data_IF_710403471898
#
_entry.id   IF_710403471898
#
_cell.length_a   1.000
_cell.length_b   1.000
_cell.length_c   1.000
_cell.angle_alpha   90.00
_cell.angle_beta   90.00
_cell.angle_gamma   90.00
#
_symmetry.space_group_name_H-M   'P 1'
#
loop_
_entity.id
_entity.type
_entity.pdbx_description
1 polymer ?
#
# COMPACT_ATOMS: atom_id res chain seq x y z
N UNK A 1 -34.68 -17.84 -18.11
CA UNK A 1 -32.94 -17.83 -17.89
C UNK A 1 -32.53 -17.95 -16.38
N UNK A 2 -31.71 -19.23 -16.40
CA UNK A 2 -31.42 -19.65 -14.84
C UNK A 2 -30.01 -19.57 -14.67
N UNK A 3 -29.58 -19.05 -13.27
CA UNK A 3 -28.38 -19.57 -13.23
C UNK A 3 -28.08 -21.06 -12.49
N UNK A 4 -27.16 -21.63 -13.25
CA UNK A 4 -26.62 -23.03 -12.59
C UNK A 4 -25.52 -22.78 -11.32
N UNK A 5 -25.74 -23.39 -10.19
CA UNK A 5 -25.29 -22.62 -9.05
C UNK A 5 -24.84 -24.68 -8.72
N UNK A 6 -23.20 -24.13 -7.99
CA UNK A 6 -23.29 -25.30 -7.21
C UNK A 6 -23.78 -25.21 -5.30
N UNK A 7 -24.70 -26.17 -5.14
CA UNK A 7 -25.20 -26.22 -3.57
C UNK A 7 -24.35 -26.22 -2.77
N UNK A 8 -22.90 -27.04 -2.72
CA UNK A 8 -21.90 -27.45 -2.02
C UNK A 8 -20.88 -26.20 -1.49
N UNK A 9 -20.84 -25.50 -2.62
CA UNK A 9 -19.83 -24.24 -2.39
C UNK A 9 -20.54 -22.87 -2.69
N UNK A 10 -21.70 -22.68 -2.81
CA UNK A 10 -22.57 -21.54 -3.06
C UNK A 10 -22.64 -20.92 -4.37
N UNK A 11 -21.34 -21.34 -5.68
CA UNK A 11 -21.19 -20.16 -6.58
C UNK A 11 -22.15 -20.52 -7.61
N UNK A 12 -22.25 -19.71 -8.64
CA UNK A 12 -22.77 -19.64 -10.02
C UNK A 12 -21.93 -20.01 -10.51
N UNK A 13 -21.87 -20.94 -11.42
CA UNK A 13 -21.29 -21.73 -12.51
C UNK A 13 -21.26 -21.01 -13.83
N UNK A 14 -22.59 -20.83 -14.17
CA UNK A 14 -23.39 -20.67 -15.40
C UNK A 14 -24.36 -19.91 -15.53
N UNK A 15 -24.84 -19.22 -16.87
CA UNK A 15 -26.21 -18.73 -16.90
C UNK A 15 -26.26 -19.59 -18.43
N UNK A 16 -27.66 -20.02 -17.93
CA UNK A 16 -28.84 -20.63 -19.44
C UNK A 16 -29.82 -20.46 -19.76
N UNK A 17 -30.17 -20.13 -20.84
CA UNK A 17 -31.48 -20.69 -21.45
C UNK A 17 -32.03 -21.29 -21.52
N UNK A 18 -31.50 -22.63 -21.91
CA UNK A 18 -32.07 -23.96 -21.89
C UNK A 18 -32.01 -24.35 -20.82
N UNK A 19 -33.60 -24.78 -20.54
CA UNK A 19 -34.36 -25.55 -19.35
C UNK A 19 -33.69 -26.93 -18.69
N UNK A 20 -32.66 -27.52 -20.09
CA UNK A 20 -32.05 -28.89 -19.71
C UNK A 20 -30.85 -28.51 -19.18
N UNK A 21 -30.35 -27.71 -19.04
CA UNK A 21 -29.07 -27.23 -18.65
C UNK A 21 -28.71 -27.71 -17.23
N UNK A 22 -27.77 -28.43 -16.94
CA UNK A 22 -26.92 -28.66 -15.52
C UNK A 22 -26.66 -30.26 -15.08
N UNK A 23 -25.86 -30.08 -14.48
CA UNK A 23 -25.32 -31.70 -13.60
C UNK A 23 -26.83 -32.18 -12.52
N UNK A 24 -26.72 -33.36 -12.41
CA UNK A 24 -27.27 -34.01 -11.29
C UNK A 24 -27.09 -33.64 -9.66
N UNK A 25 -25.80 -33.02 -9.63
CA UNK A 25 -25.32 -32.63 -8.33
C UNK A 25 -26.18 -30.95 -8.53
N UNK A 26 -25.75 -30.23 -9.61
CA UNK A 26 -26.60 -28.61 -9.88
C UNK A 26 -27.35 -27.86 -9.09
N UNK A 27 -28.11 -27.04 -8.81
CA UNK A 27 -29.06 -26.05 -8.68
C UNK A 27 -29.55 -24.87 -9.53
N UNK A 28 -30.79 -25.34 -10.10
CA UNK A 28 -31.17 -24.09 -10.99
C UNK A 28 -32.12 -22.87 -10.45
N UNK A 29 -31.54 -21.66 -10.34
CA UNK A 29 -32.08 -21.19 -10.07
C UNK A 29 -32.45 -19.71 -10.85
N UNK A 30 -34.00 -19.03 -10.66
CA UNK A 30 -34.27 -17.91 -11.76
C UNK A 30 -33.58 -16.91 -11.12
N UNK A 31 -33.04 -16.06 -12.69
CA UNK A 31 -32.10 -14.93 -11.92
C UNK A 31 -33.18 -13.94 -11.76
N UNK A 32 -32.93 -13.20 -10.77
CA UNK A 32 -33.40 -12.13 -10.55
C UNK A 32 -33.48 -10.82 -11.29
N UNK A 33 -34.02 -10.00 -11.36
CA UNK A 33 -34.50 -8.86 -12.26
C UNK A 33 -33.33 -7.83 -12.77
N UNK A 34 -32.52 -7.47 -11.39
CA UNK A 34 -31.02 -6.87 -11.28
C UNK A 34 -29.96 -7.36 -11.38
N UNK A 35 -29.81 -8.98 -12.02
CA UNK A 35 -28.92 -10.00 -12.22
C UNK A 35 -28.01 -9.59 -13.33
N UNK A 36 -26.85 -9.19 -13.51
CA UNK A 36 -25.93 -8.54 -14.72
C UNK A 36 -24.74 -9.86 -14.90
N UNK A 37 -24.62 -10.92 -16.24
CA UNK A 37 -23.59 -11.58 -16.25
C UNK A 37 -22.55 -11.15 -15.77
N UNK A 38 -22.08 -9.97 -16.42
CA UNK A 38 -20.63 -9.22 -15.85
C UNK A 38 -20.16 -9.46 -14.67
N UNK A 39 -21.38 -9.05 -13.38
CA UNK A 39 -21.11 -9.42 -12.43
C UNK A 39 -21.59 -10.60 -11.82
N UNK A 40 -21.36 -11.78 -12.26
CA UNK A 40 -21.37 -13.08 -11.50
C UNK A 40 -20.84 -13.62 -10.64
N UNK A 41 -19.47 -12.94 -10.54
CA UNK A 41 -18.83 -13.52 -9.21
C UNK A 41 -19.11 -12.69 -8.13
N UNK A 42 -20.50 -11.65 -7.95
CA UNK A 42 -20.74 -10.86 -7.11
C UNK A 42 -21.85 -11.67 -6.17
N UNK A 43 -22.44 -13.28 -7.14
CA UNK A 43 -23.74 -13.87 -6.46
C UNK A 43 -23.58 -14.53 -5.92
N UNK A 44 -24.22 -15.72 -5.33
CA UNK A 44 -24.01 -16.45 -4.40
C UNK A 44 -25.45 -17.10 -4.19
N UNK A 45 -25.13 -18.27 -4.22
CA UNK A 45 -26.47 -19.54 -4.25
C UNK A 45 -26.42 -19.74 -2.80
N UNK A 46 -28.05 -19.21 -2.00
CA UNK A 46 -28.11 -19.24 -0.88
C UNK A 46 -29.68 -19.42 -0.45
N UNK A 47 -29.81 -20.61 0.10
CA UNK A 47 -31.74 -21.43 0.58
C UNK A 47 -32.58 -21.08 -0.53
N UNK A 48 -31.68 -21.47 -1.83
CA UNK A 48 -32.48 -21.90 -2.91
C UNK A 48 -32.54 -20.70 -3.77
N UNK A 49 -32.52 -18.80 -3.50
CA UNK A 49 -32.52 -17.70 -4.38
C UNK A 49 -30.53 -17.71 -4.51
N UNK A 50 -30.79 -16.60 -5.52
CA UNK A 50 -29.51 -15.91 -5.51
C UNK A 50 -29.23 -14.58 -4.59
N UNK A 51 -28.49 -14.28 -3.98
CA UNK A 51 -28.21 -13.40 -3.05
C UNK A 51 -27.05 -12.93 -3.51
N UNK A 52 -27.07 -11.16 -3.44
CA UNK A 52 -25.64 -10.76 -3.85
C UNK A 52 -24.88 -10.64 -2.62
N UNK A 53 -23.78 -10.94 -2.78
CA UNK A 53 -22.60 -10.85 -1.68
C UNK A 53 -21.59 -9.24 -2.13
N UNK A 54 -22.61 -8.75 -1.30
CA UNK A 54 -22.05 -7.54 -1.11
C UNK A 54 -20.19 -7.16 -0.53
N UNK A 55 -19.85 -8.34 -0.11
CA UNK A 55 -18.35 -8.08 0.29
C UNK A 55 -17.76 -8.61 -0.74
N UNK A 56 -17.93 -9.02 -1.81
CA UNK A 56 -17.37 -9.57 -3.14
C UNK A 56 -17.80 -8.77 -4.35
N UNK A 57 -18.95 -8.30 -4.44
CA UNK A 57 -18.66 -6.42 -5.47
C UNK A 57 -18.23 -5.70 -4.57
N UNK A 58 -18.01 -5.17 -3.41
CA UNK A 58 -16.73 -3.86 -2.90
C UNK A 58 -15.60 -4.93 -3.44
N UNK A 59 -15.13 -5.98 -3.24
CA UNK A 59 -14.09 -6.35 -3.70
C UNK A 59 -13.43 -5.95 -4.82
N UNK A 60 -14.55 -6.58 -5.68
CA UNK A 60 -14.05 -6.68 -7.34
C UNK A 60 -14.45 -4.63 -7.44
N UNK A 61 -14.78 -4.01 -7.13
CA UNK A 61 -14.98 -2.25 -7.09
C UNK A 61 -13.83 -2.30 -6.95
N UNK A 62 -13.27 -2.67 -5.70
CA UNK A 62 -11.39 -2.05 -5.26
C UNK A 62 -10.85 -2.18 -6.07
N UNK A 63 -10.31 -4.13 -6.62
CA UNK A 63 -9.61 -4.35 -7.86
C UNK A 63 -9.62 -3.51 -8.97
N UNK A 64 -10.93 -3.25 -9.75
CA UNK A 64 -10.72 -2.55 -10.75
C UNK A 64 -10.22 -1.29 -10.28
N UNK A 65 -10.55 -0.12 -9.30
CA UNK A 65 -9.97 0.99 -9.26
C UNK A 65 -8.34 0.92 -8.93
N UNK A 66 -7.78 -0.13 -8.27
CA UNK A 66 -6.42 -0.02 -8.25
C UNK A 66 -5.72 -0.41 -9.33
N UNK A 67 -6.01 -1.29 -10.48
CA UNK A 67 -5.58 -1.13 -11.94
C UNK A 67 -5.79 -0.21 -12.62
N UNK A 68 -6.97 0.31 -12.53
CA UNK A 68 -6.93 1.98 -12.96
C UNK A 68 -5.81 3.16 -12.54
N UNK A 69 -5.44 2.91 -11.17
CA UNK A 69 -4.50 4.11 -10.56
C UNK A 69 -3.32 3.69 -10.77
N UNK A 70 -2.72 2.08 -10.80
CA UNK A 70 -1.57 1.60 -11.78
C UNK A 70 -1.08 2.01 -13.01
N UNK A 71 -2.59 1.67 -14.15
CA UNK A 71 -2.12 1.97 -15.36
C UNK A 71 -1.98 3.39 -15.36
N UNK A 72 -2.45 4.60 -14.68
CA UNK A 72 -2.22 6.02 -14.97
C UNK A 72 -0.80 6.36 -13.96
N UNK A 73 -0.82 5.36 -13.56
CA UNK A 73 0.79 5.90 -12.64
C UNK A 73 1.27 5.44 -13.51
N UNK A 74 1.48 4.39 -14.30
CA UNK A 74 2.57 3.56 -14.84
C UNK A 74 2.92 4.59 -16.37
N UNK A 75 1.91 5.23 -16.87
CA UNK A 75 1.69 6.20 -17.79
C UNK A 75 2.55 7.33 -17.63
N UNK A 76 2.33 8.16 -16.50
CA UNK A 76 3.19 9.02 -15.93
C UNK A 76 4.70 8.59 -16.18
N UNK A 77 4.93 7.62 -15.07
CA UNK A 77 6.12 6.71 -15.07
C UNK A 77 6.62 7.08 -16.72
N UNK A 78 6.49 6.11 -17.61
CA UNK A 78 6.52 5.96 -18.75
C UNK A 78 7.22 7.26 -19.77
N UNK A 79 6.43 8.55 -19.38
CA UNK A 79 6.15 9.83 -19.98
C UNK A 79 7.48 10.73 -19.63
N UNK A 80 7.72 10.41 -18.44
CA UNK A 80 9.34 10.92 -17.76
C UNK A 80 10.64 10.04 -18.62
N UNK A 81 9.97 8.91 -19.48
CA UNK A 81 12.01 8.87 -19.65
C UNK A 81 12.62 9.55 -20.69
N UNK A 82 12.13 10.48 -21.41
CA UNK A 82 13.01 11.30 -22.28
C UNK A 82 13.46 12.42 -21.40
N UNK A 83 12.95 12.49 -20.11
CA UNK A 83 13.46 13.20 -19.48
C UNK A 83 14.68 13.10 -19.24
N UNK A 84 14.98 11.59 -18.78
CA UNK A 84 15.97 11.22 -17.94
C UNK A 84 17.22 11.35 -19.22
N UNK A 85 16.75 10.48 -20.16
CA UNK A 85 17.57 10.56 -21.36
C UNK A 85 18.26 12.04 -21.71
N UNK A 86 17.44 12.82 -21.79
CA UNK A 86 17.79 14.50 -22.26
C UNK A 86 18.68 14.92 -20.73
N UNK A 87 18.56 14.36 -19.78
CA UNK A 87 19.19 14.70 -18.14
C UNK A 87 20.66 13.87 -18.69
N UNK A 88 20.51 13.19 -18.99
CA UNK A 88 22.11 12.33 -18.82
C UNK A 88 22.76 12.93 -20.20
N UNK A 89 21.78 12.99 -21.52
CA UNK A 89 22.81 14.10 -22.23
C UNK A 89 23.39 15.24 -21.69
N UNK A 90 22.34 15.86 -21.24
CA UNK A 90 23.26 17.17 -20.76
C UNK A 90 24.04 17.31 -19.46
N UNK A 91 23.90 16.30 -18.57
CA UNK A 91 25.23 16.24 -17.72
C UNK A 91 26.77 15.35 -18.37
N UNK A 92 26.36 14.85 -19.20
CA UNK A 92 27.53 14.65 -20.52
C UNK A 92 28.17 15.16 -21.09
N UNK A 93 27.45 16.57 -21.32
CA UNK A 93 27.96 17.65 -22.05
C UNK A 93 28.34 18.85 -20.90
N UNK A 94 28.05 18.77 -19.78
CA UNK A 94 28.78 19.68 -18.58
C UNK A 94 27.31 21.14 -18.77
N UNK A 95 25.91 20.16 -19.04
CA UNK A 95 25.56 21.53 -19.50
C UNK A 95 24.46 21.98 -18.51
N UNK A 96 24.15 22.96 -17.34
CA UNK A 96 23.30 23.42 -16.75
C UNK A 96 22.22 22.82 -16.64
N UNK A 97 20.90 22.23 -15.85
CA UNK A 97 19.81 21.72 -15.76
C UNK A 97 19.21 20.78 -14.72
N UNK A 98 17.96 20.63 -15.16
CA UNK A 98 17.39 19.41 -14.31
C UNK A 98 18.06 18.56 -14.66
N UNK A 99 18.72 17.64 -12.99
CA UNK A 99 19.53 16.43 -13.22
C UNK A 99 18.80 14.89 -13.32
N UNK A 100 19.18 14.02 -13.44
CA UNK A 100 18.97 12.64 -13.74
C UNK A 100 18.10 12.25 -12.08
N UNK A 101 18.70 13.04 -11.14
CA UNK A 101 18.51 12.44 -9.98
C UNK A 101 16.96 13.16 -9.72
N UNK A 102 16.33 14.17 -10.42
CA UNK A 102 15.46 14.94 -10.18
C UNK A 102 14.38 14.52 -10.81
N UNK A 103 14.26 13.94 -11.97
CA UNK A 103 13.74 13.08 -13.04
C UNK A 103 13.39 11.71 -11.74
N UNK A 104 14.14 11.52 -11.43
CA UNK A 104 13.64 10.20 -10.72
C UNK A 104 13.54 10.51 -9.05
N UNK A 105 13.48 11.55 -8.73
CA UNK A 105 12.67 11.70 -6.94
C UNK A 105 11.21 11.77 -8.22
N UNK A 106 10.80 12.41 -8.83
CA UNK A 106 9.49 12.81 -9.55
C UNK A 106 8.83 11.47 -10.00
N UNK A 107 9.92 10.23 -10.49
CA UNK A 107 9.35 8.88 -10.33
C UNK A 107 8.79 8.36 -9.31
N UNK A 108 9.78 8.70 -8.16
CA UNK A 108 9.86 8.22 -6.68
C UNK A 108 8.42 8.62 -6.80
N UNK A 109 8.03 9.63 -6.42
CA UNK A 109 6.83 10.46 -6.17
C UNK A 109 5.84 10.41 -6.58
N UNK A 110 5.00 9.94 -8.09
CA UNK A 110 4.53 9.10 -8.46
C UNK A 110 4.49 7.97 -7.83
N UNK A 111 5.09 6.71 -7.84
CA UNK A 111 5.12 5.28 -7.19
C UNK A 111 4.73 5.57 -5.59
N UNK A 112 5.12 6.54 -5.19
CA UNK A 112 4.06 6.74 -3.50
C UNK A 112 2.61 7.01 -3.78
N UNK A 113 2.36 8.35 -4.75
CA UNK A 113 1.18 8.52 -5.01
C UNK A 113 0.27 7.22 -5.46
N UNK A 114 0.81 6.37 -6.06
CA UNK A 114 0.00 5.34 -6.30
C UNK A 114 -0.52 4.48 -5.13
N UNK A 115 1.35 3.95 -3.91
CA UNK A 115 1.11 2.93 -3.11
C UNK A 115 -0.22 4.22 -2.45
N UNK A 116 -0.42 5.13 -2.14
CA UNK A 116 -1.25 5.89 -0.76
C UNK A 116 -2.67 5.62 -1.44
N UNK A 117 -2.71 5.89 -3.09
CA UNK A 117 -4.66 5.47 -3.56
C UNK A 117 -4.92 4.47 -3.15
N UNK A 118 -3.73 3.65 -3.36
CA UNK A 118 -4.32 2.08 -3.40
C UNK A 118 -4.26 1.71 -1.85
N UNK A 119 -3.61 1.99 -0.52
CA UNK A 119 -3.64 1.85 0.92
C UNK A 119 -5.72 2.74 0.93
N UNK A 120 -5.51 3.61 0.57
CA UNK A 120 -7.05 4.32 0.73
C UNK A 120 -7.83 3.83 -0.09
N UNK A 121 -8.31 3.21 -1.53
CA UNK A 121 -8.89 2.04 -1.61
C UNK A 121 -8.72 1.08 -1.31
N UNK A 122 -7.85 0.17 -0.13
CA UNK A 122 -8.13 -0.98 0.77
C UNK A 122 -8.67 -0.71 1.84
N UNK A 123 -8.59 0.58 2.62
CA UNK A 123 -9.49 1.01 3.48
C UNK A 123 -10.34 1.16 3.26
N UNK A 124 -11.45 1.48 1.76
CA UNK A 124 -12.48 2.23 1.59
C UNK A 124 -13.64 1.24 2.12
N UNK A 125 -14.89 1.62 2.91
CA UNK A 125 -15.62 0.94 3.24
C UNK A 125 -17.10 0.54 2.09
N UNK A 126 -17.36 1.24 1.46
CA UNK A 126 -17.94 1.35 0.55
C UNK A 126 -17.68 1.90 -1.40
N UNK A 127 -18.49 1.78 -2.08
CA UNK A 127 -18.28 1.65 -3.70
C UNK A 127 -18.20 3.29 -3.73
N UNK A 128 -18.86 4.18 -3.41
CA UNK A 128 -18.89 5.68 -3.06
C UNK A 128 -17.17 6.18 -2.70
N UNK A 129 -16.69 5.77 -1.41
CA UNK A 129 -15.58 5.90 -0.93
C UNK A 129 -13.95 5.54 -1.94
N UNK A 130 -14.61 4.16 -2.75
CA UNK A 130 -13.09 3.97 -3.50
C UNK A 130 -13.68 4.81 -4.80
N UNK A 131 -14.89 5.28 -5.28
CA UNK A 131 -14.88 6.28 -6.27
C UNK A 131 -13.93 7.46 -5.77
N UNK A 132 -14.15 7.70 -4.72
CA UNK A 132 -13.92 9.32 -4.46
C UNK A 132 -12.24 9.35 -4.84
N UNK A 133 -11.43 8.15 -4.22
CA UNK A 133 -10.08 8.12 -4.28
C UNK A 133 -9.98 8.46 -5.77
N UNK A 134 -8.92 9.48 -5.71
CA UNK A 134 -8.24 10.48 -7.19
C UNK A 134 -7.07 10.32 -7.22
N UNK A 135 -6.23 10.16 -8.22
CA UNK A 135 -4.57 10.11 -8.37
C UNK A 135 -4.28 10.97 -8.29
N UNK A 136 -3.49 11.59 -7.15
CA UNK A 136 -2.77 13.14 -7.13
C UNK A 136 -1.86 12.69 -6.58
N UNK A 137 -0.17 13.37 -7.05
CA UNK A 137 0.79 13.49 -6.57
C UNK A 137 0.61 14.78 -5.71
N UNK A 138 0.68 14.37 -4.57
CA UNK A 138 0.96 15.56 -3.33
C UNK A 138 2.00 15.66 -2.56
N UNK A 139 2.60 17.04 -2.28
CA UNK A 139 4.03 16.98 -1.58
C UNK A 139 4.42 16.00 -0.05
N UNK A 140 3.66 15.44 0.26
CA UNK A 140 4.08 14.57 1.11
C UNK A 140 4.13 13.31 0.01
N UNK A 141 4.22 12.84 -1.05
CA UNK A 141 4.85 11.97 -2.11
C UNK A 141 6.07 12.52 -2.26
N UNK A 142 6.56 13.78 -2.46
CA UNK A 142 7.62 14.34 -3.03
C UNK A 142 8.50 14.68 -2.02
N UNK A 143 8.28 14.57 -0.83
CA UNK A 143 9.09 14.41 -0.03
C UNK A 143 9.93 13.30 0.06
N UNK A 144 11.38 13.30 -0.46
CA UNK A 144 12.66 12.25 -0.23
C UNK A 144 12.55 11.97 1.45
N UNK A 145 11.96 10.57 1.04
CA UNK A 145 12.47 9.71 2.35
C UNK A 145 13.92 10.57 3.33
N UNK A 146 14.08 11.22 4.25
CA UNK A 146 15.31 11.53 5.03
C UNK A 146 15.92 10.50 5.19
N UNK A 147 16.83 9.92 4.49
CA UNK A 147 18.37 8.94 4.73
C UNK A 147 19.59 9.68 5.60
N UNK A 148 18.72 9.63 6.65
CA UNK A 148 19.75 10.15 7.64
C UNK A 148 20.98 9.02 7.95
N UNK A 149 22.23 9.89 8.26
CA UNK A 149 23.16 8.31 8.54
C UNK A 149 23.22 8.35 10.19
N UNK A 150 23.55 7.01 9.95
CA UNK A 150 23.25 6.12 11.55
C UNK A 150 23.95 6.97 12.69
N UNK A 151 25.02 8.21 13.08
CA UNK A 151 25.26 9.18 13.47
C UNK A 151 23.95 9.97 13.93
N UNK A 152 23.62 10.65 12.88
CA UNK A 152 22.62 11.53 13.11
C UNK A 152 21.23 10.97 13.70
N UNK A 153 21.04 9.85 13.34
CA UNK A 153 19.57 9.18 14.02
C UNK A 153 20.46 9.16 15.43
N UNK A 154 21.59 8.43 15.88
CA UNK A 154 21.78 8.08 16.88
C UNK A 154 22.00 9.32 18.33
N UNK A 155 21.98 10.23 17.23
CA UNK A 155 22.19 11.67 18.15
C UNK A 155 20.94 12.56 18.33
N UNK A 156 19.81 12.24 17.91
CA UNK A 156 18.23 12.48 18.20
C UNK A 156 17.92 11.68 19.69
N UNK A 157 18.53 11.04 19.93
CA UNK A 157 18.32 10.58 21.27
C UNK A 157 19.31 11.06 22.23
N UNK A 158 19.14 11.42 23.69
CA UNK A 158 19.81 11.66 25.01
C UNK A 158 20.68 10.69 25.17
N UNK A 159 21.96 11.07 25.78
CA UNK A 159 23.15 10.02 26.35
C UNK A 159 22.56 9.33 27.24
N UNK A 160 21.35 9.59 27.97
CA UNK A 160 20.64 8.96 29.38
C UNK A 160 19.57 8.05 28.43
N UNK A 161 19.00 8.54 27.39
CA UNK A 161 18.08 7.60 26.94
C UNK A 161 18.73 6.63 26.15
N UNK A 162 19.71 7.14 25.77
CA UNK A 162 21.03 5.66 24.65
C UNK A 162 21.61 4.81 26.34
N UNK A 163 21.80 5.44 27.14
CA UNK A 163 22.09 4.61 27.94
C UNK A 163 21.14 3.51 28.40
N UNK A 164 20.18 4.13 28.99
CA UNK A 164 18.83 2.97 29.04
C UNK A 164 18.74 1.95 28.36
N UNK A 165 18.51 2.48 26.96
CA UNK A 165 18.37 1.38 25.73
C UNK A 165 19.61 0.43 25.75
N UNK A 166 20.98 1.03 26.06
CA UNK A 166 21.74 -0.42 25.81
C UNK A 166 22.08 -0.74 27.08
N UNK A 167 21.72 -0.49 28.57
CA UNK A 167 21.52 -1.44 29.42
C UNK A 167 20.33 -2.67 28.67
N UNK A 168 19.37 -2.34 28.96
CA UNK A 168 17.97 -2.90 28.80
C UNK A 168 18.14 -3.80 27.64
N UNK A 169 18.94 -3.49 26.58
CA UNK A 169 19.31 -4.72 25.13
C UNK A 169 20.29 -5.79 26.25
N UNK A 170 21.04 -5.25 26.72
CA UNK A 170 22.19 -6.51 27.17
C UNK A 170 21.04 -7.81 27.88
N UNK A 171 19.87 -7.46 28.28
CA UNK A 171 19.14 -8.29 29.16
C UNK A 171 18.08 -9.23 28.23
N UNK A 172 18.22 -8.44 27.22
CA UNK A 172 17.12 -8.69 25.61
C UNK A 172 17.37 -9.10 24.44
N UNK A 173 17.68 -10.30 24.37
CA UNK A 173 18.19 -10.57 22.63
C UNK A 173 17.54 -9.95 21.48
N UNK A 174 15.85 -9.41 21.47
CA UNK A 174 15.23 -9.09 20.49
C UNK A 174 15.53 -7.67 20.45
N UNK A 175 15.77 -7.04 21.96
CA UNK A 175 16.39 -5.72 21.55
C UNK A 175 17.87 -4.89 21.26
N UNK A 176 18.76 -6.35 21.38
CA UNK A 176 20.38 -5.84 20.80
C UNK A 176 19.86 -6.73 19.42
N UNK A 177 19.11 -7.32 18.34
CA UNK A 177 19.43 -7.84 17.34
C UNK A 177 18.37 -6.51 16.89
N UNK A 178 17.35 -5.85 17.22
CA UNK A 178 17.04 -4.46 16.75
C UNK A 178 18.27 -3.28 16.74
N UNK A 179 18.90 -3.18 17.78
CA UNK A 179 19.88 -2.24 17.92
C UNK A 179 21.47 -2.53 16.93
N UNK A 180 21.51 -3.81 16.58
CA UNK A 180 22.72 -4.74 15.72
C UNK A 180 22.21 -4.12 14.23
N UNK A 181 20.70 -4.34 14.05
CA UNK A 181 20.35 -4.04 12.67
C UNK A 181 20.29 -2.32 12.00
N UNK A 182 20.16 -1.11 13.37
CA UNK A 182 20.23 0.24 13.23
C UNK A 182 21.97 0.53 12.89
N UNK A 183 22.62 -0.58 13.79
CA UNK A 183 24.07 0.12 13.91
C UNK A 183 24.72 -0.64 12.67
N UNK A 184 24.07 -1.73 11.71
CA UNK A 184 24.87 -1.93 10.41
C UNK A 184 24.15 -1.87 9.14
N UNK A 185 23.33 -0.70 9.39
CA UNK A 185 22.39 -0.30 8.27
C UNK A 185 23.29 0.66 7.60
N UNK A 186 23.10 0.53 6.16
CA UNK A 186 23.76 1.69 5.71
C UNK A 186 23.71 3.10 5.70
N UNK A 187 21.78 3.62 6.10
CA UNK A 187 21.31 4.47 6.18
C UNK A 187 20.31 4.38 7.38
N UNK A 188 19.52 5.16 7.82
CA UNK A 188 18.53 5.27 8.61
C UNK A 188 17.55 6.47 7.82
N UNK A 189 16.47 5.44 7.07
CA UNK A 189 15.18 6.57 7.01
C UNK A 189 13.81 6.37 7.91
N UNK A 190 13.85 7.61 8.09
CA UNK A 190 13.22 7.73 9.48
C UNK A 190 11.49 6.99 8.96
N UNK A 191 10.77 7.40 8.19
CA UNK A 191 9.47 6.86 8.00
C UNK A 191 9.37 5.63 7.56
N UNK A 192 10.52 4.46 7.50
CA UNK A 192 10.40 3.12 7.11
C UNK A 192 9.48 2.81 8.14
N UNK A 193 8.89 1.79 7.92
CA UNK A 193 7.81 1.07 8.85
C UNK A 193 8.63 0.65 10.10
N UNK A 194 9.74 0.07 9.99
CA UNK A 194 10.01 -1.06 10.73
C UNK A 194 11.61 0.01 11.57
N UNK A 195 11.83 1.08 11.27
CA UNK A 195 12.21 2.00 11.91
C UNK A 195 11.04 3.26 12.82
N UNK A 196 10.38 3.29 12.11
CA UNK A 196 8.79 3.95 12.96
C UNK A 196 8.75 2.75 14.31
N UNK A 197 8.54 1.73 13.95
CA UNK A 197 7.78 0.44 14.70
C UNK A 197 9.06 0.44 15.85
N UNK A 198 9.88 0.21 15.59
CA UNK A 198 10.76 -0.16 16.78
C UNK A 198 11.47 1.38 17.64
N UNK A 199 11.16 2.39 17.17
CA UNK A 199 11.00 3.90 18.33
C UNK A 199 10.18 4.33 19.45
N UNK A 200 8.93 3.44 18.47
CA UNK A 200 7.89 3.41 19.10
C UNK A 200 7.54 2.46 20.06
N UNK A 201 8.62 1.42 19.82
CA UNK A 201 8.22 -0.05 20.64
C UNK A 201 9.51 0.40 22.29
N UNK A 202 10.54 1.51 21.95
CA UNK A 202 11.42 2.06 22.99
C UNK A 202 10.41 2.93 23.98
N UNK A 203 9.87 3.37 23.33
CA UNK A 203 8.75 4.60 24.31
C UNK A 203 7.30 3.76 25.14
N UNK A 204 6.93 2.43 24.30
CA UNK A 204 5.78 1.89 24.97
C UNK A 204 6.73 1.33 25.63
N UNK A 205 7.84 0.66 26.01
CA UNK A 205 8.09 -0.08 27.15
C UNK A 205 9.36 0.61 27.87
N UNK A 206 8.70 2.12 27.88
CA UNK A 206 9.46 2.86 29.28
C UNK A 206 11.09 3.46 28.55
N UNK A 207 11.32 3.28 27.47
CA UNK A 207 13.01 3.38 28.00
C UNK A 207 13.11 4.45 27.08
N UNK A 208 12.37 5.28 26.60
CA UNK A 208 12.64 6.65 26.33
C UNK A 208 11.28 7.36 26.68
N UNK A 209 11.04 8.42 27.07
CA UNK A 209 10.36 8.93 27.90
C UNK A 209 8.84 9.21 26.83
N UNK A 210 7.94 9.66 27.20
CA UNK A 210 6.10 9.64 26.14
C UNK A 210 6.26 10.61 25.61
N UNK A 211 6.36 11.05 23.98
CA UNK A 211 6.49 11.94 23.37
C UNK A 211 7.98 11.69 22.82
N UNK A 212 8.54 11.32 22.99
CA UNK A 212 9.97 11.16 22.81
C UNK A 212 10.37 10.42 21.06
N UNK A 213 9.22 9.56 20.65
CA UNK A 213 9.45 8.78 19.35
C UNK A 213 8.95 9.87 18.46
N UNK A 214 8.01 10.64 18.82
CA UNK A 214 7.67 11.92 18.05
C UNK A 214 9.18 12.45 17.26
N UNK A 215 9.61 12.85 18.61
CA UNK A 215 10.98 13.93 18.61
C UNK A 215 12.10 13.74 17.77
N UNK A 216 12.10 12.07 17.87
CA UNK A 216 13.64 11.30 17.12
C UNK A 216 12.69 10.97 15.58
N UNK A 217 11.74 10.99 15.51
CA UNK A 217 10.87 10.51 14.20
C UNK A 217 10.63 12.02 13.33
N UNK A 218 10.93 12.87 13.90
CA UNK A 218 10.62 14.15 13.59
C UNK A 218 11.51 14.57 12.01
N UNK A 219 11.08 14.56 10.35
CA UNK A 219 11.92 15.00 9.35
C UNK A 219 12.68 15.93 9.02
N UNK A 220 12.11 17.37 10.07
CA UNK A 220 12.69 18.22 9.90
C UNK A 220 14.14 18.71 10.75
N UNK A 221 14.58 17.65 11.98
CA UNK A 221 15.22 18.30 12.76
C UNK A 221 14.50 18.95 14.09
N UNK A 222 15.10 19.69 15.52
CA UNK A 222 15.14 20.71 16.05
C UNK A 222 15.83 21.46 15.39
#
# INVERSE_FOLDING_TARGET
MFAICDPMTGWVLAVSSDPQSGGPDLVRVPLPSNFDERDIGEWRYQDGALVRDAAAALAAIKARRVAEIRRFAAAQIAALDWRIERAEERDRLGLPGEMVTDVLLEREAIRRASNRCEAEIASAQDDAAVKAVTFAVTDADRATPLRITRLQFLSRFTDTEMQTVLGAAKSSPMLEAALLKWQTAEGIVLSDPATLAGVQALEMAGLIAPGRAAEILNPQGD
#
